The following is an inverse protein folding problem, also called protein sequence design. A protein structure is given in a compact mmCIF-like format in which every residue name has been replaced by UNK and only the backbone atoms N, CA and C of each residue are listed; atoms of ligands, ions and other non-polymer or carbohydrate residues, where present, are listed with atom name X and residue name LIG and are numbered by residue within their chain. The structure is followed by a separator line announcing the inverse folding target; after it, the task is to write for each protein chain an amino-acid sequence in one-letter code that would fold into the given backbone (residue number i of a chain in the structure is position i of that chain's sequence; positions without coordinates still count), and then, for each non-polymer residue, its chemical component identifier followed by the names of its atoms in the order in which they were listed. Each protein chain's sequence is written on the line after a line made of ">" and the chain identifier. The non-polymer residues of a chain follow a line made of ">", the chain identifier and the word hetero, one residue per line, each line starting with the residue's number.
data_IF_670873100983
#
_entry.id   IF_670873100983
#
_cell.length_a   1.000
_cell.length_b   1.000
_cell.length_c   1.000
_cell.angle_alpha   90.00
_cell.angle_beta   90.00
_cell.angle_gamma   90.00
#
_symmetry.space_group_name_H-M   'P 1'
#
loop_
_entity.id
_entity.type
_entity.pdbx_description
1 polymer ?
#
# COMPACT_ATOMS: atom_id res chain seq x y z
N UNK A 1 13.31 21.55 0.34
CA UNK A 1 12.06 20.44 -0.72
C UNK A 1 11.32 19.98 -0.27
N UNK A 2 10.18 20.62 -0.05
CA UNK A 2 8.72 19.43 0.29
C UNK A 2 8.11 18.71 -0.60
N UNK A 3 9.23 17.53 -1.61
CA UNK A 3 8.36 16.85 -2.60
C UNK A 3 7.36 15.85 -1.70
N UNK A 4 6.30 16.02 -2.57
CA UNK A 4 5.38 15.72 -2.14
C UNK A 4 5.52 13.60 -1.55
N UNK A 5 5.42 13.75 -0.89
CA UNK A 5 5.77 11.96 -0.40
C UNK A 5 4.41 11.70 -0.08
N UNK A 6 4.51 10.52 -0.95
CA UNK A 6 3.33 9.30 -1.13
C UNK A 6 3.46 8.48 -0.26
N UNK A 7 2.32 7.34 -0.20
CA UNK A 7 2.51 6.56 1.04
C UNK A 7 2.24 4.91 0.51
N UNK A 8 3.12 4.40 0.60
CA UNK A 8 3.42 3.49 -0.10
C UNK A 8 3.31 1.94 0.73
N UNK A 9 2.71 1.00 0.23
CA UNK A 9 2.29 -0.52 1.27
C UNK A 9 3.75 -0.99 1.18
N UNK A 10 4.08 -1.42 2.02
CA UNK A 10 4.90 -2.92 1.92
C UNK A 10 4.80 -3.82 2.93
N UNK A 11 4.91 -5.27 2.34
CA UNK A 11 4.61 -6.45 2.91
C UNK A 11 5.86 -7.16 3.25
N UNK A 12 5.87 -8.10 4.64
CA UNK A 12 7.22 -8.77 4.83
C UNK A 12 6.73 -9.99 5.35
N UNK A 13 7.23 -10.79 5.36
CA UNK A 13 7.29 -12.28 6.29
C UNK A 13 7.93 -12.02 7.35
N UNK A 14 7.34 -12.90 8.50
CA UNK A 14 8.14 -12.92 9.84
C UNK A 14 8.13 -13.90 10.24
N UNK A 15 8.29 -15.38 10.53
CA UNK A 15 8.02 -16.58 10.92
C UNK A 15 6.67 -17.08 10.63
N UNK A 16 6.80 -16.85 8.53
CA UNK A 16 5.86 -17.47 8.20
C UNK A 16 4.08 -16.26 7.81
N UNK A 17 3.78 -15.79 8.78
CA UNK A 17 2.75 -14.82 8.62
C UNK A 17 3.13 -13.83 7.58
N UNK A 18 2.16 -12.94 6.95
CA UNK A 18 2.73 -11.98 6.11
C UNK A 18 2.23 -10.47 7.20
N UNK A 19 3.03 -9.84 7.24
CA UNK A 19 2.61 -8.41 7.65
C UNK A 19 2.60 -7.38 7.03
N UNK A 20 2.08 -6.06 6.99
CA UNK A 20 2.16 -5.00 6.17
C UNK A 20 2.61 -3.83 7.02
N UNK A 21 3.34 -2.98 6.18
CA UNK A 21 3.42 -1.85 7.20
C UNK A 21 3.63 -0.60 5.90
N UNK A 22 3.24 0.29 6.27
CA UNK A 22 3.37 1.94 5.48
C UNK A 22 4.79 2.64 5.36
N UNK A 23 5.05 3.08 4.24
CA UNK A 23 6.18 3.91 3.94
C UNK A 23 6.25 5.13 3.48
N UNK A 24 6.35 6.27 3.36
CA UNK A 24 6.03 7.40 3.01
C UNK A 24 7.58 7.77 2.40
N UNK A 25 7.18 8.01 0.93
CA UNK A 25 8.63 8.22 -0.29
C UNK A 25 8.01 8.83 -1.30
N UNK A 26 8.91 9.72 -1.99
CA UNK A 26 8.27 10.87 -2.93
C UNK A 26 8.33 9.68 -4.23
N UNK A 27 8.89 8.50 -4.35
CA UNK A 27 8.64 7.13 -5.59
C UNK A 27 8.88 6.03 -4.91
N UNK A 28 8.26 4.97 -6.12
CA UNK A 28 8.35 3.91 -5.80
C UNK A 28 9.84 3.18 -5.92
N UNK A 29 10.76 3.95 -6.29
CA UNK A 29 11.91 3.17 -6.80
C UNK A 29 12.75 4.00 -4.87
N UNK A 30 12.31 5.26 -4.77
CA UNK A 30 12.47 5.44 -3.11
C UNK A 30 11.97 4.75 -2.02
N UNK A 31 10.99 3.79 -2.49
CA UNK A 31 10.60 3.10 -1.58
C UNK A 31 11.12 1.88 -1.57
N UNK A 32 11.47 1.28 -2.84
CA UNK A 32 12.25 0.36 -2.75
C UNK A 32 13.17 0.31 -2.28
N UNK A 33 14.13 1.37 -2.18
CA UNK A 33 15.85 1.32 -1.84
C UNK A 33 15.44 1.07 -0.70
N UNK A 34 14.13 2.20 0.14
CA UNK A 34 14.14 2.10 1.83
C UNK A 34 13.94 0.12 2.17
N UNK A 35 13.15 -0.08 1.78
CA UNK A 35 12.74 -1.43 2.03
C UNK A 35 14.16 -2.42 1.54
N UNK A 36 15.12 -2.51 0.79
CA UNK A 36 16.05 -3.17 0.58
C UNK A 36 17.12 -2.75 1.94
N UNK A 37 17.10 -1.63 2.33
CA UNK A 37 17.46 -1.18 3.69
C UNK A 37 17.22 -2.18 4.92
N UNK A 38 15.73 -2.54 4.76
CA UNK A 38 15.10 -3.11 5.66
C UNK A 38 14.96 -5.09 5.68
N UNK A 39 15.63 -5.63 4.30
CA UNK A 39 16.44 -7.18 3.89
C UNK A 39 15.38 -7.59 3.75
N UNK A 40 14.17 -7.77 4.43
CA UNK A 40 13.02 -8.89 4.01
C UNK A 40 11.66 -7.95 3.42
N UNK A 41 11.30 -7.77 2.32
CA UNK A 41 9.68 -7.96 2.37
C UNK A 41 9.77 -7.37 0.47
N UNK A 42 8.42 -6.63 0.14
CA UNK A 42 8.42 -6.53 -1.18
C UNK A 42 7.24 -4.64 -1.51
N UNK A 43 7.29 -3.91 -2.02
CA UNK A 43 6.52 -2.65 -2.10
C UNK A 43 5.57 -3.28 -2.72
N UNK A 44 4.25 -3.68 -1.99
CA UNK A 44 3.23 -3.48 -3.33
C UNK A 44 2.78 -2.43 -4.06
N UNK A 45 2.44 -1.16 -3.93
CA UNK A 45 2.34 -0.11 -4.45
C UNK A 45 2.21 1.32 -3.17
N UNK A 46 1.38 2.12 -4.17
CA UNK A 46 0.86 3.22 -3.51
C UNK A 46 -0.46 3.23 -3.29
N UNK A 47 -0.59 3.42 -1.65
CA UNK A 47 -1.96 3.00 -1.09
C UNK A 47 -2.71 4.66 -1.57
N UNK A 48 -3.63 4.00 -2.42
CA UNK A 48 -4.69 5.05 -3.13
C UNK A 48 -5.77 5.10 -1.79
N UNK A 49 -6.29 4.26 -1.07
CA UNK A 49 -7.31 4.35 0.05
C UNK A 49 -7.06 3.44 1.27
N UNK A 50 -7.68 3.96 2.06
CA UNK A 50 -7.67 2.91 3.23
C UNK A 50 -9.21 2.88 3.31
N UNK A 51 -9.73 1.27 3.47
CA UNK A 51 -11.31 1.06 3.85
C UNK A 51 -11.68 0.85 5.24
N UNK A 52 -11.65 1.52 5.72
CA UNK A 52 -12.53 1.53 7.14
C UNK A 52 -13.32 -0.09 7.11
N UNK A 53 -13.11 -0.94 7.88
CA UNK A 53 -14.02 -1.55 8.01
C UNK A 53 -15.49 -2.05 8.56
N UNK A 54 -15.69 -0.73 9.57
CA UNK A 54 -17.03 -0.22 9.83
C UNK A 54 -17.80 -0.17 8.42
N UNK A 55 -17.20 0.50 7.21
CA UNK A 55 -18.14 0.28 6.15
C UNK A 55 -18.46 -0.93 5.53
N UNK A 56 -18.46 -1.69 5.94
CA UNK A 56 -19.09 -3.22 5.92
C UNK A 56 -19.22 -3.42 4.41
N UNK A 57 -20.43 -4.26 3.63
CA UNK A 57 -20.95 -4.30 2.28
C UNK A 57 -20.96 -2.78 1.54
N UNK A 58 -21.48 -1.82 1.93
CA UNK A 58 -21.19 0.10 0.96
C UNK A 58 -19.71 -0.31 0.28
N UNK A 59 -18.86 -0.52 1.47
CA UNK A 59 -17.17 -0.54 0.50
C UNK A 59 -17.08 -1.40 -0.48
N UNK A 60 -17.52 -2.72 -0.15
CA UNK A 60 -17.66 -3.48 -1.49
C UNK A 60 -17.99 -3.32 -2.49
N UNK A 61 -19.41 -2.45 -2.15
CA UNK A 61 -20.28 -1.95 -3.43
C UNK A 61 -18.80 -0.91 -4.13
N UNK A 62 -18.71 -0.20 -3.31
CA UNK A 62 -18.43 0.97 -4.19
C UNK A 62 -17.02 0.38 -4.93
N UNK A 63 -16.14 -0.36 -4.40
CA UNK A 63 -14.76 -0.91 -4.86
C UNK A 63 -15.25 -1.65 -6.08
N UNK A 64 -15.94 -2.65 -6.15
CA UNK A 64 -16.81 -3.33 -7.62
C UNK A 64 -17.00 -2.78 -8.38
N UNK A 65 -17.61 -1.11 -8.08
CA UNK A 65 -18.37 -0.44 -9.50
C UNK A 65 -16.87 0.62 -9.60
N UNK A 66 -16.15 1.13 -8.95
CA UNK A 66 -14.71 1.70 -9.05
C UNK A 66 -14.09 0.95 -9.92
N UNK A 67 -13.68 -0.85 -9.82
CA UNK A 67 -13.07 -1.46 -10.83
C UNK A 67 -13.84 -1.44 -11.81
N UNK A 68 -15.13 -1.89 -12.21
CA UNK A 68 -15.77 -2.15 -13.51
C UNK A 68 -15.60 -0.74 -14.63
N UNK A 69 -15.66 0.71 -13.80
CA UNK A 69 -14.95 2.07 -15.03
C UNK A 69 -13.40 1.70 -15.41
N UNK A 70 -12.80 0.98 -14.27
CA UNK A 70 -11.08 0.90 -14.72
C UNK A 70 -11.13 -0.45 -15.79
N UNK A 71 -11.72 -0.67 -16.56
CA UNK A 71 -11.55 -1.88 -17.63
C UNK A 71 -11.86 -1.14 -18.88
#
# INVERSE_FOLDING_TARGET
>A
MQGSFKTFICEYRFNNPRWGFEIKAASLEEAEQRLRSLSQGRVLGELKAVIPYQLGWLAKLWFWVGNLFRV
#
